data_IF_520183711068
#
_entry.id   IF_520183711068
#
_cell.length_a   1.000
_cell.length_b   1.000
_cell.length_c   1.000
_cell.angle_alpha   90.00
_cell.angle_beta   90.00
_cell.angle_gamma   90.00
#
_symmetry.space_group_name_H-M   'P 1'
#
loop_
_entity.id
_entity.type
_entity.pdbx_description
1 polymer ?
#
# COMPACT_ATOMS: atom_id res chain seq x y z
N UNK A 1 8.86 29.63 -50.91
CA UNK A 1 7.75 29.75 -50.07
C UNK A 1 7.62 27.94 -49.83
N UNK A 2 7.43 27.58 -48.58
CA UNK A 2 6.86 26.66 -47.85
C UNK A 2 6.40 26.69 -46.82
N UNK A 3 4.69 26.04 -46.22
CA UNK A 3 4.98 26.43 -44.81
C UNK A 3 5.31 25.28 -43.86
N UNK A 4 5.73 25.48 -42.94
CA UNK A 4 6.17 24.73 -41.71
C UNK A 4 4.74 24.94 -41.11
N UNK A 5 3.91 23.60 -41.14
CA UNK A 5 3.00 23.08 -40.68
C UNK A 5 3.31 22.62 -39.11
N UNK A 6 3.53 23.51 -38.08
CA UNK A 6 4.00 22.99 -36.85
C UNK A 6 2.64 22.20 -36.38
N UNK A 7 2.95 21.23 -35.63
CA UNK A 7 1.96 20.25 -34.93
C UNK A 7 1.78 20.19 -33.53
N UNK A 8 0.80 20.97 -33.20
CA UNK A 8 0.43 20.77 -31.59
C UNK A 8 0.65 19.58 -30.91
N UNK A 9 1.70 18.78 -29.73
CA UNK A 9 1.32 18.08 -29.17
C UNK A 9 0.71 18.52 -28.15
N UNK A 10 -0.80 18.04 -27.95
CA UNK A 10 -1.72 18.08 -26.54
C UNK A 10 -1.47 17.41 -25.87
N UNK A 11 -0.41 17.91 -25.00
CA UNK A 11 -0.33 17.42 -23.77
C UNK A 11 -2.03 17.14 -22.43
N UNK A 12 -2.30 16.10 -22.42
CA UNK A 12 -3.14 15.09 -21.35
C UNK A 12 -2.96 15.31 -20.45
N UNK A 13 -3.09 16.24 -19.55
CA UNK A 13 -2.81 16.44 -18.47
C UNK A 13 -4.20 15.27 -17.69
N UNK A 14 -3.58 13.94 -17.30
CA UNK A 14 -4.91 13.37 -16.83
C UNK A 14 -4.75 13.41 -15.21
N UNK A 15 -5.42 14.50 -14.49
CA UNK A 15 -6.06 14.53 -13.56
C UNK A 15 -6.72 13.07 -12.87
N UNK A 16 -5.89 12.05 -11.96
CA UNK A 16 -6.47 11.69 -11.55
C UNK A 16 -7.61 11.68 -10.41
N UNK A 17 -8.75 11.42 -10.71
CA UNK A 17 -9.89 11.81 -9.64
C UNK A 17 -9.71 11.08 -8.44
N UNK A 18 -9.59 11.35 -7.62
CA UNK A 18 -9.41 11.13 -6.08
C UNK A 18 -10.71 9.31 -5.96
N UNK A 19 -10.47 8.56 -6.16
CA UNK A 19 -11.68 7.51 -5.73
C UNK A 19 -12.28 7.97 -4.89
N UNK A 20 -13.70 8.42 -4.68
CA UNK A 20 -14.41 8.62 -3.30
C UNK A 20 -15.07 7.35 -3.04
N UNK A 21 -14.21 7.07 -1.65
CA UNK A 21 -14.91 6.54 -0.50
C UNK A 21 -16.30 5.72 -0.52
N UNK A 22 -16.90 4.69 -0.25
CA UNK A 22 -18.26 4.35 -0.45
C UNK A 22 -18.59 3.79 0.88
N UNK A 23 -17.58 3.69 1.87
CA UNK A 23 -17.62 3.01 2.78
C UNK A 23 -18.23 3.44 3.71
N UNK A 24 -19.11 3.02 4.90
CA UNK A 24 -19.79 3.38 5.72
C UNK A 24 -19.69 2.77 7.26
N UNK A 25 -19.63 4.22 8.38
CA UNK A 25 -18.59 4.05 9.81
C UNK A 25 -18.33 5.25 10.07
N UNK A 26 -17.56 5.20 11.31
CA UNK A 26 -16.80 6.17 11.86
C UNK A 26 -15.88 6.73 11.52
N UNK A 27 -15.42 7.83 11.38
CA UNK A 27 -13.89 8.23 10.64
C UNK A 27 -13.08 8.53 11.66
N UNK A 28 -11.99 7.59 11.99
CA UNK A 28 -11.00 7.70 12.66
C UNK A 28 -9.79 7.95 12.28
N UNK A 29 -9.18 8.68 13.12
CA UNK A 29 -7.44 8.82 13.09
C UNK A 29 -6.40 8.25 14.17
N UNK A 30 -5.64 7.47 13.60
CA UNK A 30 -5.21 6.82 14.71
C UNK A 30 -3.53 6.31 14.05
N UNK A 31 -2.29 6.97 14.93
CA UNK A 31 -1.07 6.17 15.09
C UNK A 31 -0.84 5.00 14.97
N UNK A 32 0.04 4.18 14.81
CA UNK A 32 0.79 3.25 14.97
C UNK A 32 1.58 2.70 14.51
N UNK A 33 2.78 1.56 14.37
CA UNK A 33 3.59 1.12 14.03
C UNK A 33 2.65 0.26 12.71
N UNK A 34 3.19 0.02 11.56
CA UNK A 34 2.93 -0.30 10.70
C UNK A 34 3.75 -2.02 10.83
N UNK A 35 3.38 -3.30 10.31
CA UNK A 35 3.59 -4.25 10.64
C UNK A 35 2.97 -5.48 9.62
N UNK A 36 4.11 -6.17 9.11
CA UNK A 36 3.30 -7.10 8.01
C UNK A 36 2.94 -8.79 8.73
N UNK A 37 2.23 -9.10 7.75
CA UNK A 37 1.15 -10.09 8.56
C UNK A 37 2.10 -11.71 8.47
N UNK A 38 3.18 -11.52 7.44
CA UNK A 38 3.95 -12.57 7.76
C UNK A 38 4.84 -12.69 8.87
N UNK A 39 5.26 -11.47 9.26
CA UNK A 39 6.26 -11.58 10.65
C UNK A 39 5.22 -11.69 12.13
N UNK A 40 4.03 -11.28 11.99
CA UNK A 40 3.19 -11.29 13.15
C UNK A 40 2.85 -12.78 13.13
N UNK A 41 2.37 -13.52 11.70
CA UNK A 41 1.95 -14.86 11.62
C UNK A 41 3.03 -16.21 12.23
N UNK A 42 4.01 -15.76 12.10
CA UNK A 42 5.53 -16.26 11.97
C UNK A 42 5.78 -16.13 14.02
N UNK A 43 5.62 -15.33 13.83
CA UNK A 43 5.75 -14.90 15.96
C UNK A 43 7.23 -14.26 16.01
N UNK A 44 7.95 -14.22 15.24
CA UNK A 44 9.33 -13.42 15.45
C UNK A 44 9.59 -12.37 14.01
N UNK A 45 10.46 -11.71 14.01
CA UNK A 45 10.78 -10.63 12.89
C UNK A 45 12.01 -11.31 11.75
N UNK A 46 11.62 -11.74 10.92
CA UNK A 46 12.07 -12.42 9.66
C UNK A 46 14.06 -11.62 9.55
N UNK A 47 14.10 -10.96 9.49
CA UNK A 47 15.15 -10.02 9.61
C UNK A 47 16.17 -10.06 11.11
N UNK A 48 15.37 -10.09 12.29
CA UNK A 48 16.00 -9.98 13.41
C UNK A 48 15.16 -11.31 14.09
N UNK A 49 14.96 -13.00 13.82
CA UNK A 49 14.60 -14.22 14.63
C UNK A 49 14.44 -14.13 16.25
N UNK A 50 15.52 -13.42 17.03
CA UNK A 50 15.63 -13.40 18.56
C UNK A 50 14.11 -12.20 19.05
N UNK A 51 13.83 -11.37 18.06
CA UNK A 51 12.40 -10.60 18.26
C UNK A 51 11.65 -11.04 17.97
N UNK A 52 10.89 -10.61 19.17
CA UNK A 52 8.78 -10.93 18.91
C UNK A 52 8.43 -10.13 18.48
N UNK A 53 7.64 -10.26 17.47
CA UNK A 53 7.14 -9.13 16.41
C UNK A 53 6.39 -8.30 17.40
N UNK A 54 5.76 -8.65 18.29
CA UNK A 54 4.47 -7.60 18.58
C UNK A 54 5.26 -7.10 20.16
N UNK A 55 6.22 -7.51 19.79
CA UNK A 55 7.14 -6.63 21.23
C UNK A 55 8.60 -5.88 20.67
N UNK A 56 9.15 -6.15 19.71
CA UNK A 56 9.96 -5.05 19.27
C UNK A 56 9.25 -4.56 17.80
N UNK A 57 8.20 -3.58 17.47
CA UNK A 57 7.89 -3.32 16.22
C UNK A 57 8.68 -2.32 16.05
N UNK A 58 9.89 -1.55 16.83
CA UNK A 58 10.73 -0.47 16.37
C UNK A 58 11.67 -1.29 16.41
N UNK A 59 12.34 -2.18 16.41
CA UNK A 59 13.24 -2.89 15.78
C UNK A 59 12.95 -3.75 14.23
N UNK A 60 11.90 -3.70 13.71
CA UNK A 60 11.62 -4.24 12.26
C UNK A 60 12.04 -3.71 11.26
N UNK A 61 12.56 -3.88 10.39
CA UNK A 61 13.49 -3.17 9.33
C UNK A 61 12.38 -2.90 8.38
N UNK A 62 12.49 -1.66 7.99
CA UNK A 62 12.06 -1.11 6.54
C UNK A 62 12.05 -2.25 5.59
N UNK A 63 13.05 -2.85 5.27
CA UNK A 63 13.18 -4.01 4.45
C UNK A 63 12.33 -4.62 4.50
N UNK A 64 12.18 -5.65 5.73
CA UNK A 64 11.13 -6.40 5.39
C UNK A 64 9.69 -5.51 4.79
N UNK A 65 9.29 -4.48 4.95
CA UNK A 65 7.99 -3.57 4.84
C UNK A 65 8.08 -3.10 3.06
N UNK A 66 9.18 -3.55 2.47
CA UNK A 66 9.33 -3.13 1.08
C UNK A 66 9.95 -4.32 0.20
N UNK A 67 10.66 -4.77 0.48
CA UNK A 67 11.38 -5.81 -0.60
C UNK A 67 11.47 -7.20 -0.42
N UNK A 68 11.18 -7.43 0.81
CA UNK A 68 10.79 -8.69 1.27
C UNK A 68 9.56 -9.21 0.62
N UNK A 69 9.33 -10.15 -0.31
CA UNK A 69 8.70 -10.94 -0.81
C UNK A 69 7.13 -11.18 -0.44
N UNK A 70 7.58 -12.41 0.99
CA UNK A 70 6.79 -12.87 1.60
C UNK A 70 6.25 -11.68 2.22
N UNK A 71 7.21 -10.96 3.16
CA UNK A 71 6.20 -9.88 3.76
C UNK A 71 5.17 -8.52 3.13
N UNK A 72 5.90 -8.67 1.83
CA UNK A 72 5.15 -7.86 1.40
C UNK A 72 3.90 -7.96 0.92
N UNK A 73 3.82 -9.52 0.04
CA UNK A 73 2.13 -10.03 -0.15
C UNK A 73 1.68 -10.34 0.89
N UNK A 74 2.06 -10.30 1.90
CA UNK A 74 0.92 -11.32 3.32
C UNK A 74 0.18 -9.74 3.73
N UNK A 75 0.69 -8.39 3.07
CA UNK A 75 -0.32 -7.52 3.26
C UNK A 75 0.48 -6.60 4.80
N UNK A 76 -0.32 -5.40 5.48
CA UNK A 76 0.06 -4.74 6.54
C UNK A 76 -1.03 -4.83 7.65
N UNK A 77 -0.36 -4.41 8.66
CA UNK A 77 -1.16 -3.95 9.56
C UNK A 77 -1.57 -2.63 10.31
N UNK A 78 -1.90 -1.84 11.11
CA UNK A 78 -1.33 -0.75 12.06
C UNK A 78 -2.10 -1.66 13.23
N UNK A 79 -0.53 -1.24 14.47
CA UNK A 79 -0.88 -1.92 16.06
C UNK A 79 -1.17 -0.82 16.66
N UNK A 80 -1.81 -1.00 17.64
CA UNK A 80 -2.34 -0.38 19.02
C UNK A 80 -1.04 -1.15 19.96
N UNK A 81 -1.14 0.40 20.62
CA UNK A 81 -0.01 0.12 21.65
C UNK A 81 -0.47 -1.17 22.86
N UNK A 82 0.74 -1.44 23.63
CA UNK A 82 -0.02 -2.36 24.44
C UNK A 82 -1.10 -1.80 25.29
N UNK A 83 -2.17 -2.71 25.92
CA UNK A 83 -2.67 -2.23 26.89
C UNK A 83 -3.28 -3.51 27.84
N UNK A 84 -3.55 -3.16 29.02
CA UNK A 84 -4.47 -4.07 30.17
C UNK A 84 -3.18 -4.79 30.66
N UNK A 85 -2.14 -4.10 30.98
CA UNK A 85 -0.67 -4.81 31.60
C UNK A 85 0.13 -5.82 30.72
N UNK A 86 -0.49 -5.80 29.71
CA UNK A 86 0.53 -6.52 28.03
C UNK A 86 1.60 -5.58 27.96
N UNK A 87 2.74 -6.50 27.61
CA UNK A 87 4.44 -5.61 26.63
C UNK A 87 3.59 -6.17 25.27
N UNK A 88 2.71 -6.81 24.75
CA UNK A 88 2.77 -6.63 23.18
C UNK A 88 1.81 -5.79 22.67
N UNK A 89 2.29 -5.38 21.70
CA UNK A 89 1.19 -4.63 20.76
C UNK A 89 0.06 -5.69 19.97
N UNK A 90 -0.93 -5.24 19.59
CA UNK A 90 -2.14 -5.81 19.25
C UNK A 90 -2.60 -4.89 17.94
N UNK A 91 -3.13 -5.98 16.82
CA UNK A 91 -3.92 -5.24 15.64
C UNK A 91 -4.66 -4.55 16.38
N UNK A 92 -4.68 -3.15 15.70
CA UNK A 92 -5.88 -2.59 15.87
C UNK A 92 -6.61 -2.58 14.29
N UNK A 93 -5.90 -2.32 13.31
CA UNK A 93 -6.47 -3.06 11.67
C UNK A 93 -5.73 -3.54 10.95
N UNK A 94 -5.97 -3.99 10.35
CA UNK A 94 -5.60 -4.38 8.78
C UNK A 94 -5.84 -3.65 7.57
N UNK A 95 -4.74 -3.17 6.87
CA UNK A 95 -4.81 -2.62 6.08
C UNK A 95 -4.98 -3.05 4.37
N UNK A 96 -6.27 -3.03 3.98
CA UNK A 96 -6.68 -4.01 2.98
C UNK A 96 -5.80 -3.08 1.64
N UNK A 97 -5.71 -3.71 0.23
CA UNK A 97 -4.50 -3.86 -0.79
C UNK A 97 -4.35 -1.92 -1.03
N UNK A 98 -5.43 -1.37 -0.71
CA UNK A 98 -5.15 0.18 -1.15
C UNK A 98 -4.39 0.99 0.23
N UNK A 99 -5.10 0.27 1.22
CA UNK A 99 -4.41 0.90 2.60
C UNK A 99 -2.65 0.18 2.82
N UNK A 100 -2.40 -1.19 2.16
CA UNK A 100 -0.99 -1.84 2.22
C UNK A 100 -0.18 -1.07 1.17
N UNK A 101 -0.72 -0.57 -0.19
CA UNK A 101 -0.25 0.00 -1.48
C UNK A 101 -0.02 1.28 -0.21
N UNK A 102 -0.63 2.27 0.12
CA UNK A 102 -0.03 3.31 0.90
C UNK A 102 0.89 3.45 1.91
N UNK A 103 0.75 2.65 2.53
CA UNK A 103 1.63 2.30 3.81
C UNK A 103 3.16 1.47 3.11
N UNK A 104 3.23 0.79 2.11
CA UNK A 104 4.45 0.78 1.58
C UNK A 104 5.26 1.73 0.67
N UNK A 105 4.41 2.14 -0.15
CA UNK A 105 4.80 3.52 -0.35
C UNK A 105 5.25 4.78 0.70
N UNK A 106 4.73 5.24 1.66
CA UNK A 106 5.07 5.57 2.48
C UNK A 106 6.40 4.96 3.25
N UNK A 107 6.45 4.11 3.33
CA UNK A 107 7.85 3.17 3.95
C UNK A 107 9.25 3.79 3.22
N UNK A 108 8.72 3.20 1.94
CA UNK A 108 9.74 3.42 0.63
C UNK A 108 10.19 4.78 0.74
N UNK A 109 9.35 6.23 0.96
CA UNK A 109 9.82 7.51 1.50
C UNK A 109 9.96 7.22 2.43
N UNK A 110 9.66 7.10 3.44
CA UNK A 110 10.56 7.41 4.74
C UNK A 110 12.34 6.15 4.40
N UNK A 111 12.59 5.33 3.65
CA UNK A 111 13.84 4.90 3.77
C UNK A 111 14.81 5.71 2.56
N UNK A 112 14.21 6.21 1.57
CA UNK A 112 14.80 7.44 0.58
C UNK A 112 15.55 8.60 1.45
N UNK A 113 14.45 8.65 2.68
CA UNK A 113 14.85 9.85 3.72
C UNK A 113 16.23 9.09 4.99
N UNK A 114 16.35 8.06 4.75
CA UNK A 114 16.96 7.68 5.53
C UNK A 114 16.79 6.63 6.88
N UNK A 115 15.42 6.68 7.19
CA UNK A 115 14.81 5.41 7.66
C UNK A 115 15.01 4.13 7.54
N UNK A 116 15.37 3.62 8.91
CA UNK A 116 16.02 1.85 8.96
C UNK A 116 15.03 0.96 9.42
N UNK A 117 14.36 1.21 10.41
CA UNK A 117 13.57 0.43 11.22
C UNK A 117 12.06 1.16 12.19
N UNK A 118 11.25 0.35 12.93
CA UNK A 118 10.54 1.22 13.63
C UNK A 118 9.59 1.60 12.98
N UNK A 119 8.84 1.58 11.60
CA UNK A 119 8.42 2.39 10.70
C UNK A 119 6.84 2.58 11.47
N UNK A 120 6.14 3.40 12.27
CA UNK A 120 4.93 4.18 12.32
C UNK A 120 4.61 5.29 11.46
N UNK A 121 2.96 4.87 11.05
CA UNK A 121 2.45 6.24 10.73
C UNK A 121 1.07 6.45 11.08
N UNK A 122 0.59 8.11 11.08
CA UNK A 122 -0.53 8.42 10.95
C UNK A 122 -1.76 8.20 10.06
N UNK A 123 -2.94 7.58 10.57
CA UNK A 123 -3.60 6.79 9.79
C UNK A 123 -5.10 7.69 9.52
N UNK A 124 -5.63 7.84 8.65
CA UNK A 124 -6.94 8.48 8.87
C UNK A 124 -7.56 7.40 7.32
N UNK A 125 -8.89 7.23 8.70
CA UNK A 125 -9.81 6.00 7.61
C UNK A 125 -11.19 6.20 8.04
N UNK A 126 -12.42 5.18 7.61
CA UNK A 126 -13.36 4.75 8.25
C UNK A 126 -13.76 3.42 8.95
N UNK A 127 -13.76 3.51 10.23
CA UNK A 127 -13.92 1.92 10.68
C UNK A 127 -15.43 1.59 10.55
N UNK A 128 -16.12 0.49 10.22
CA UNK A 128 -17.15 -0.06 9.97
C UNK A 128 -17.44 -1.35 10.41
N UNK A 129 -16.77 -1.20 11.91
CA UNK A 129 -16.82 -2.23 12.77
C UNK A 129 -16.43 -3.51 12.74
N UNK A 130 -16.05 -3.34 11.37
CA UNK A 130 -15.04 -5.50 10.29
C UNK A 130 -13.68 -4.92 10.76
N UNK A 131 -12.72 -5.88 11.08
CA UNK A 131 -11.33 -5.89 11.50
C UNK A 131 -10.28 -4.85 10.50
N UNK A 132 -10.79 -4.67 8.98
CA UNK A 132 -10.61 -3.61 8.11
C UNK A 132 -10.43 -2.38 8.01
N UNK A 133 -9.63 -1.37 7.82
CA UNK A 133 -10.17 -0.13 8.22
C UNK A 133 -9.77 0.37 6.50
N UNK A 134 -11.16 0.81 6.14
CA UNK A 134 -11.76 1.37 5.04
C UNK A 134 -11.05 2.83 4.69
N UNK A 135 -11.08 3.25 3.31
CA UNK A 135 -10.93 4.17 2.95
C UNK A 135 -9.09 5.19 3.62
N UNK A 136 -8.31 4.02 3.99
CA UNK A 136 -7.33 4.52 4.32
C UNK A 136 -6.64 5.75 3.71
N UNK A 137 -6.00 6.87 4.02
CA UNK A 137 -5.16 7.95 3.84
C UNK A 137 -4.08 7.92 5.14
N UNK A 138 -3.01 8.12 4.45
CA UNK A 138 -1.47 8.02 5.22
C UNK A 138 -1.07 9.49 5.50
N UNK A 139 -1.04 9.96 6.96
CA UNK A 139 -0.20 11.64 6.66
C UNK A 139 1.08 11.43 6.20
N UNK A 140 1.47 12.74 5.49
CA UNK A 140 2.87 12.83 5.24
C UNK A 140 3.86 12.67 6.30
N UNK A 141 3.69 12.80 7.59
CA UNK A 141 4.79 12.86 8.65
C UNK A 141 4.45 11.46 9.10
N UNK A 142 5.45 10.46 9.03
CA UNK A 142 5.89 9.29 9.27
C UNK A 142 6.93 9.42 10.71
N UNK A 143 7.30 8.31 10.82
CA UNK A 143 8.41 8.02 12.33
C UNK A 143 8.86 6.27 11.80
N UNK A 144 10.42 7.07 11.64
CA UNK A 144 11.17 5.43 11.41
C UNK A 144 12.42 5.87 12.26
N UNK A 145 13.06 5.08 12.89
CA UNK A 145 14.19 5.18 13.79
C UNK A 145 13.78 6.38 15.16
N UNK A 146 13.06 5.87 15.35
CA UNK A 146 12.31 7.24 16.16
C UNK A 146 12.11 8.62 15.68
N UNK A 147 12.48 8.81 14.79
CA UNK A 147 12.54 10.06 13.88
C UNK A 147 11.33 10.24 13.60
N UNK A 148 10.90 11.57 13.51
CA UNK A 148 9.87 12.41 12.70
C UNK A 148 10.66 12.30 11.05
N UNK A 149 9.63 11.77 9.88
CA UNK A 149 10.31 12.32 8.52
C UNK A 149 8.87 12.67 8.18
N UNK A 150 9.41 14.11 6.96
CA UNK A 150 8.30 14.52 6.53
C UNK A 150 7.92 14.03 4.82
N UNK A 151 7.21 13.48 4.08
CA UNK A 151 7.49 12.82 2.43
C UNK A 151 7.07 14.34 1.83
N UNK A 152 7.15 13.97 1.05
CA UNK A 152 7.47 14.90 -0.25
C UNK A 152 5.93 14.76 -1.00
N UNK A 153 5.05 13.45 -1.09
CA UNK A 153 4.48 12.73 -1.18
C UNK A 153 4.07 11.41 -1.12
N UNK A 154 3.00 11.04 -0.78
CA UNK A 154 2.94 9.94 -0.90
C UNK A 154 1.89 9.38 -2.05
N UNK A 155 2.18 8.64 -2.92
CA UNK A 155 1.29 8.06 -4.42
C UNK A 155 0.31 8.32 -3.63
N UNK A 156 -0.97 8.23 -4.08
CA UNK A 156 -2.60 7.81 -4.09
C UNK A 156 -2.38 6.39 -4.61
N UNK A 157 -2.58 5.75 -3.99
CA UNK A 157 -2.97 4.47 -4.50
C UNK A 157 -4.11 4.74 -5.68
N UNK A 158 -3.84 4.55 -6.75
CA UNK A 158 -4.73 4.26 -7.63
C UNK A 158 -5.00 2.53 -7.69
N UNK A 159 -6.14 2.76 -6.78
CA UNK A 159 -6.82 1.23 -7.02
C UNK A 159 -6.85 0.73 -8.37
N UNK A 160 -6.38 -0.42 -8.36
CA UNK A 160 -6.35 -1.01 -9.60
C UNK A 160 -7.59 -1.44 -9.99
N UNK A 161 -8.05 -0.37 -11.00
CA UNK A 161 -9.03 -0.83 -11.72
C UNK A 161 -8.63 -2.17 -12.68
N UNK A 162 -9.01 -3.19 -12.28
CA UNK A 162 -8.29 -4.04 -12.78
C UNK A 162 -9.52 -3.98 -14.40
N UNK A 163 -8.97 -2.55 -15.27
CA UNK A 163 -9.21 -2.97 -16.65
C UNK A 163 -9.36 -4.47 -17.34
N UNK A 164 -10.02 -5.16 -16.77
CA UNK A 164 -9.85 -6.13 -17.78
C UNK A 164 -9.67 -5.64 -19.15
N UNK A 165 -8.94 -6.66 -19.76
CA UNK A 165 -8.56 -6.32 -20.99
C UNK A 165 -9.64 -7.30 -21.56
N UNK A 166 -9.87 -6.80 -22.61
CA UNK A 166 -10.78 -7.20 -23.64
C UNK A 166 -9.89 -8.53 -24.62
N UNK A 167 -10.64 -9.54 -23.77
CA UNK A 167 -9.89 -10.44 -25.19
C UNK A 167 -9.88 -10.30 -26.49
N UNK A 168 -8.62 -9.91 -27.14
CA UNK A 168 -8.84 -9.83 -28.16
C UNK A 168 -8.91 -11.35 -28.99
N UNK A 169 -10.49 -11.99 -29.18
CA UNK A 169 -10.19 -13.35 -29.43
C UNK A 169 -10.26 -12.77 -31.24
N UNK A 170 -8.54 -13.24 -31.06
CA UNK A 170 -8.38 -13.44 -32.99
C UNK A 170 -9.35 -14.05 -33.32
N UNK A 171 -10.68 -13.51 -34.16
CA UNK A 171 -11.38 -14.75 -35.15
C UNK A 171 -10.48 -15.26 -36.18
N UNK A 172 -9.91 -16.09 -36.38
CA UNK A 172 -8.95 -16.86 -37.43
C UNK A 172 -10.08 -17.25 -38.46
N UNK A 173 -10.41 -16.29 -39.77
CA UNK A 173 -11.02 -16.69 -40.26
C UNK A 173 -11.01 -17.91 -41.10
N UNK A 174 -11.64 -19.03 -41.11
CA UNK A 174 -12.14 -20.44 -41.93
C UNK A 174 -12.16 -19.76 -43.69
N UNK A 175 -11.20 -20.29 -44.16
CA UNK A 175 -11.07 -20.20 -45.34
C UNK A 175 -11.34 -21.51 -45.92
N UNK A 176 -13.29 -21.51 -46.53
CA UNK A 176 -13.92 -22.75 -46.95
C UNK A 176 -13.24 -22.47 -48.58
N UNK A 177 -12.66 -23.75 -48.73
CA UNK A 177 -12.14 -23.50 -50.34
C UNK A 177 -13.17 -24.98 -50.77
N UNK A 178 -14.27 -24.68 -51.53
CA UNK A 178 -14.92 -25.65 -52.13
C UNK A 178 -14.27 -25.64 -53.42
N UNK A 179 -13.64 -26.71 -53.85
CA UNK A 179 -13.47 -27.02 -55.25
C UNK A 179 -14.29 -28.29 -55.68
N UNK A 180 -15.71 -28.20 -56.50
CA UNK A 180 -16.41 -29.05 -56.99
C UNK A 180 -15.70 -29.19 -58.45
N UNK A 181 -14.91 -30.27 -59.12
CA UNK A 181 -15.80 -30.68 -60.33
C UNK A 181 -17.02 -31.59 -60.50
#
# INVERSE_FOLDING_TARGET
MQPFTFLALVSMASTAAAQACTATGTNVTVSGFVMDNFCIQRGNLVDNPSVITLKGPDVHTIHCLIDLTPCVESKYTLLAPPANGSDLYSVKYQLGDAGSALARAAARGARSLGGKTGFSVTVTGIDDGTPELKCVDISKTVIADGKTLTLAAIPASTGVSSLALPSVVAAVGAVIVAFAF
#
